data_IF_640335549313
#
_entry.id   IF_640335549313
#
_cell.length_a   1.000
_cell.length_b   1.000
_cell.length_c   1.000
_cell.angle_alpha   90.00
_cell.angle_beta   90.00
_cell.angle_gamma   90.00
#
_symmetry.space_group_name_H-M   'P 1'
#
loop_
_entity.id
_entity.type
_entity.pdbx_description
1 polymer ?
#
# COMPACT_ATOMS: atom_id res chain seq x y z
N UNK A 1 -12.52 -13.75 42.61
CA UNK A 1 -11.45 -14.43 42.14
C UNK A 1 -11.93 -13.73 40.46
N UNK A 2 -12.56 -14.25 39.90
CA UNK A 2 -12.81 -13.58 38.41
C UNK A 2 -12.14 -12.61 38.06
N UNK A 3 -12.94 -11.29 38.84
CA UNK A 3 -12.87 -9.89 38.65
C UNK A 3 -11.40 -9.46 39.14
N UNK A 4 -10.27 -10.24 39.91
CA UNK A 4 -9.37 -9.97 40.17
C UNK A 4 -8.44 -10.39 39.13
N UNK A 5 -8.53 -11.80 38.38
CA UNK A 5 -8.20 -12.23 37.43
C UNK A 5 -7.72 -11.74 35.97
N UNK A 6 -9.28 -10.67 35.74
CA UNK A 6 -9.59 -10.20 34.69
C UNK A 6 -8.70 -8.83 34.94
N UNK A 7 -8.65 -7.74 36.00
CA UNK A 7 -8.22 -7.45 36.22
C UNK A 7 -6.16 -7.45 36.23
N UNK A 8 -5.87 -8.58 36.20
CA UNK A 8 -4.07 -8.68 36.22
C UNK A 8 -3.61 -8.74 34.56
N UNK A 9 -4.84 -9.46 34.34
CA UNK A 9 -4.70 -9.34 32.46
C UNK A 9 -4.82 -8.22 31.78
N UNK A 10 -5.72 -7.44 32.40
CA UNK A 10 -5.42 -6.14 31.70
C UNK A 10 -4.38 -5.48 32.03
N UNK A 11 -3.75 -5.52 32.83
CA UNK A 11 -2.53 -4.93 33.57
C UNK A 11 -1.11 -5.61 32.92
N UNK A 12 -1.15 -6.69 32.85
CA UNK A 12 0.04 -7.39 32.07
C UNK A 12 -0.41 -6.99 31.01
N UNK A 13 -1.04 -6.88 30.38
CA UNK A 13 -1.06 -6.58 28.80
C UNK A 13 -0.93 -4.82 28.43
N UNK A 14 -1.20 -4.07 29.10
CA UNK A 14 -1.04 -2.93 29.30
C UNK A 14 0.47 -2.54 29.27
N UNK A 15 1.22 -3.04 30.06
CA UNK A 15 2.67 -3.14 30.43
C UNK A 15 3.66 -3.90 28.83
N UNK A 16 2.58 -4.86 28.76
CA UNK A 16 3.56 -5.35 27.39
C UNK A 16 3.32 -4.30 26.35
N UNK A 17 2.48 -3.87 25.98
CA UNK A 17 1.59 -2.83 24.93
C UNK A 17 2.61 -1.56 25.22
N UNK A 18 3.16 -1.11 26.03
CA UNK A 18 4.25 0.36 26.52
C UNK A 18 5.51 -0.36 26.34
N UNK A 19 6.02 -1.78 26.64
CA UNK A 19 7.36 -2.06 26.96
C UNK A 19 7.38 -2.21 24.88
N UNK A 20 6.53 -3.02 24.36
CA UNK A 20 7.00 -3.15 22.97
C UNK A 20 7.21 -1.76 22.47
N UNK A 21 6.01 -0.76 22.79
CA UNK A 21 6.21 0.07 21.84
C UNK A 21 7.51 1.26 21.89
N UNK A 22 8.15 0.78 23.48
CA UNK A 22 9.51 1.40 23.58
C UNK A 22 10.62 1.25 23.00
N UNK A 23 10.39 0.02 23.07
CA UNK A 23 11.70 -0.98 22.06
C UNK A 23 11.60 -0.34 20.69
N UNK A 24 10.16 -1.03 20.44
CA UNK A 24 10.05 0.21 18.82
C UNK A 24 10.43 1.34 18.59
N UNK A 25 10.30 2.32 19.57
CA UNK A 25 10.90 3.50 19.45
C UNK A 25 12.14 3.86 19.19
N UNK A 26 12.89 2.62 20.26
CA UNK A 26 14.43 2.71 20.84
C UNK A 26 15.27 1.61 19.37
N UNK A 27 14.48 0.96 19.13
CA UNK A 27 14.98 0.34 17.50
C UNK A 27 14.96 1.08 15.94
N UNK A 28 14.14 1.76 16.06
CA UNK A 28 13.59 2.64 15.11
C UNK A 28 14.66 3.58 15.36
N UNK A 29 14.96 4.61 16.29
CA UNK A 29 15.22 5.63 16.58
C UNK A 29 17.12 4.99 15.96
N UNK A 30 17.49 4.32 17.00
CA UNK A 30 18.72 3.64 16.85
C UNK A 30 19.46 3.47 15.19
N UNK A 31 18.34 3.14 14.75
CA UNK A 31 18.36 2.35 13.00
C UNK A 31 18.60 3.85 12.53
N UNK A 32 17.74 4.61 12.60
CA UNK A 32 17.92 5.98 11.98
C UNK A 32 19.02 6.66 12.21
N UNK A 33 19.52 6.58 13.12
CA UNK A 33 20.80 7.13 13.60
C UNK A 33 21.91 6.64 12.92
N UNK A 34 22.05 5.33 12.94
CA UNK A 34 22.99 4.55 12.11
C UNK A 34 22.80 4.84 10.79
N UNK A 35 22.14 4.70 9.88
CA UNK A 35 21.59 4.78 8.59
C UNK A 35 22.08 6.26 7.94
N UNK A 36 21.10 7.07 9.07
CA UNK A 36 21.84 8.77 8.63
C UNK A 36 23.52 8.96 8.17
N UNK A 37 23.91 8.26 9.36
CA UNK A 37 25.57 7.91 9.43
C UNK A 37 26.67 7.24 8.46
N UNK A 38 26.18 6.47 8.03
CA UNK A 38 26.48 5.33 7.22
C UNK A 38 26.60 6.09 5.45
N UNK A 39 24.61 6.67 5.08
CA UNK A 39 24.31 7.06 4.11
C UNK A 39 24.10 8.76 4.38
N UNK A 40 25.02 9.56 4.27
CA UNK A 40 24.85 11.23 4.87
C UNK A 40 24.73 12.07 3.13
N UNK A 41 24.99 10.91 2.57
CA UNK A 41 24.11 11.98 1.12
C UNK A 41 23.16 11.53 0.62
N UNK A 42 22.44 12.18 -0.48
CA UNK A 42 21.07 11.81 -0.99
C UNK A 42 21.23 10.35 -1.32
N UNK A 43 19.76 9.62 -1.34
CA UNK A 43 19.93 8.59 -2.26
C UNK A 43 18.62 8.07 -3.20
N UNK A 44 18.94 7.84 -4.49
CA UNK A 44 18.28 7.56 -5.50
C UNK A 44 17.13 9.28 -5.61
N UNK A 45 15.67 8.75 -5.37
CA UNK A 45 15.21 9.56 -5.62
C UNK A 45 15.27 11.17 -4.31
N UNK A 46 15.78 10.92 -3.19
CA UNK A 46 16.12 12.05 -2.58
C UNK A 46 16.97 12.89 -3.24
N UNK A 47 17.82 12.76 -4.67
CA UNK A 47 18.29 13.56 -4.96
C UNK A 47 17.78 14.53 -5.82
N UNK A 48 16.43 14.39 -5.79
CA UNK A 48 15.58 15.39 -6.10
C UNK A 48 14.37 16.34 -5.11
N UNK A 49 13.97 15.06 -4.25
CA UNK A 49 12.97 15.13 -3.77
C UNK A 49 13.38 16.40 -1.99
N UNK A 50 14.41 16.02 -1.63
CA UNK A 50 15.41 16.90 -0.65
C UNK A 50 15.62 18.39 -1.24
N UNK A 51 16.04 18.83 -2.33
CA UNK A 51 16.37 20.00 -2.96
C UNK A 51 15.15 21.01 -3.24
N UNK A 52 13.74 19.78 -4.29
CA UNK A 52 12.89 20.44 -3.98
C UNK A 52 12.48 20.90 -2.66
N UNK A 53 12.82 20.11 -1.44
CA UNK A 53 11.81 20.70 -0.47
C UNK A 53 12.66 21.75 0.41
N UNK A 54 14.07 22.12 0.03
CA UNK A 54 14.81 22.88 0.60
C UNK A 54 14.54 24.64 0.03
N UNK A 55 13.87 24.19 -1.75
CA UNK A 55 13.77 25.50 -2.33
C UNK A 55 12.07 25.85 -1.71
N UNK A 56 11.26 24.85 -1.08
CA UNK A 56 10.04 25.27 -0.44
C UNK A 56 10.14 25.86 1.22
N UNK A 57 11.40 25.54 1.69
CA UNK A 57 12.22 26.08 2.64
C UNK A 57 11.81 27.28 2.96
N UNK A 58 13.05 27.98 1.77
CA UNK A 58 12.97 28.80 1.62
C UNK A 58 12.37 29.56 1.08
N UNK A 59 10.84 29.38 0.58
CA UNK A 59 9.82 30.25 0.03
C UNK A 59 9.78 30.27 -1.23
N UNK A 60 10.15 29.67 -2.36
CA UNK A 60 10.82 29.60 -3.50
C UNK A 60 9.65 28.58 -3.83
N UNK A 61 8.35 29.13 -4.29
CA UNK A 61 7.41 27.75 -4.49
C UNK A 61 6.80 28.05 -6.12
N UNK A 62 7.50 29.04 -6.88
CA UNK A 62 7.86 28.58 -8.17
C UNK A 62 8.66 27.81 -8.85
N UNK A 63 9.94 27.69 -8.31
CA UNK A 63 10.53 26.40 -8.50
C UNK A 63 10.24 24.95 -8.36
N UNK A 64 10.36 24.64 -9.86
CA UNK A 64 10.30 23.39 -9.56
C UNK A 64 11.09 22.30 -10.95
N UNK A 65 11.44 21.38 -10.30
CA UNK A 65 12.71 20.47 -10.63
C UNK A 65 11.53 19.04 -12.00
N UNK A 66 11.89 19.31 -13.18
CA UNK A 66 11.01 18.28 -13.87
C UNK A 66 11.45 17.02 -13.95
N UNK A 67 12.09 16.69 -13.65
CA UNK A 67 12.50 15.18 -13.01
C UNK A 67 11.76 14.30 -11.97
N UNK A 68 10.68 15.35 -11.49
CA UNK A 68 9.79 15.45 -10.42
C UNK A 68 9.00 14.77 -10.87
N UNK A 69 7.62 13.68 -11.05
CA UNK A 69 6.83 13.07 -11.22
C UNK A 69 5.60 13.32 -10.81
N UNK A 70 5.67 13.63 -8.62
CA UNK A 70 4.46 13.61 -8.09
C UNK A 70 4.10 15.01 -7.43
N UNK A 71 3.07 15.22 -7.41
CA UNK A 71 2.62 16.41 -6.92
C UNK A 71 3.43 17.11 -5.41
N UNK A 72 3.13 18.32 -5.21
CA UNK A 72 4.16 19.04 -4.51
C UNK A 72 3.51 18.50 -2.91
N UNK A 73 2.58 18.03 -2.44
CA UNK A 73 2.37 17.78 -1.04
C UNK A 73 3.00 17.46 0.08
N UNK A 74 4.31 16.58 -0.70
CA UNK A 74 5.04 15.87 0.63
C UNK A 74 6.26 17.47 0.62
N UNK A 75 6.16 18.13 0.03
CA UNK A 75 7.28 19.41 0.16
C UNK A 75 6.52 20.39 0.50
N UNK A 76 5.74 20.85 0.21
CA UNK A 76 4.48 21.82 1.60
C UNK A 76 4.33 21.17 2.61
N UNK A 77 4.06 19.94 2.97
CA UNK A 77 4.22 19.14 4.86
C UNK A 77 5.44 19.73 5.08
N UNK A 78 6.66 19.30 4.52
CA UNK A 78 7.82 19.38 5.23
C UNK A 78 8.07 20.65 5.42
N UNK A 79 8.15 21.80 4.61
CA UNK A 79 8.43 23.21 4.34
C UNK A 79 7.70 23.36 5.47
N UNK A 80 6.20 23.35 5.61
CA UNK A 80 5.25 23.76 6.44
C UNK A 80 5.65 23.61 8.21
N UNK A 81 6.56 22.24 8.18
CA UNK A 81 6.32 21.89 9.62
C UNK A 81 8.44 22.47 10.19
N UNK A 82 9.16 22.24 8.87
CA UNK A 82 10.19 22.73 9.51
C UNK A 82 11.20 24.10 8.92
N UNK A 83 10.55 24.67 8.58
CA UNK A 83 10.97 26.26 8.28
C UNK A 83 10.65 26.45 9.13
N UNK A 84 9.80 27.01 9.67
CA UNK A 84 9.11 28.10 10.73
C UNK A 84 10.28 27.83 11.92
N UNK A 85 10.42 26.73 12.07
CA UNK A 85 11.98 25.93 13.23
C UNK A 85 13.43 26.23 12.47
N UNK A 86 13.29 26.96 11.61
CA UNK A 86 14.65 26.53 10.63
C UNK A 86 15.59 25.23 11.16
N UNK A 87 14.61 24.45 10.45
CA UNK A 87 15.49 22.98 10.94
C UNK A 87 15.45 22.26 9.64
N UNK A 88 15.28 23.17 8.27
CA UNK A 88 15.78 22.51 7.27
C UNK A 88 16.92 21.96 6.75
N UNK A 89 17.00 21.00 6.79
CA UNK A 89 18.31 19.87 6.31
C UNK A 89 17.77 18.63 6.09
N UNK A 90 18.63 18.09 5.44
CA UNK A 90 18.92 16.65 5.40
C UNK A 90 18.39 15.29 6.45
N UNK A 91 18.94 16.02 7.41
CA UNK A 91 18.92 15.06 8.89
C UNK A 91 17.03 14.91 9.40
N UNK A 92 16.61 16.44 9.02
CA UNK A 92 15.32 16.69 10.34
C UNK A 92 14.04 17.09 8.86
N UNK A 93 14.39 16.56 7.46
CA UNK A 93 13.88 16.46 6.21
C UNK A 93 13.35 14.32 6.52
N UNK A 94 14.34 13.98 6.68
CA UNK A 94 14.17 12.78 6.78
C UNK A 94 13.72 12.09 7.75
N UNK A 95 13.66 12.98 9.15
CA UNK A 95 12.62 12.64 10.51
C UNK A 95 11.05 12.91 10.13
N UNK A 96 10.70 13.85 8.86
CA UNK A 96 9.29 13.61 8.50
C UNK A 96 9.10 12.02 8.37
N UNK A 97 9.51 11.36 7.92
CA UNK A 97 9.31 9.70 7.27
C UNK A 97 9.66 9.03 8.25
N UNK A 98 10.39 9.36 9.64
CA UNK A 98 10.79 8.47 10.96
C UNK A 98 9.39 8.83 11.56
N UNK A 99 9.46 10.16 11.44
CA UNK A 99 7.57 10.40 12.39
C UNK A 99 6.84 9.45 12.03
N UNK A 100 6.22 9.51 10.52
CA UNK A 100 5.62 8.53 9.30
C UNK A 100 5.85 7.00 10.20
N UNK A 101 6.53 6.25 10.52
CA UNK A 101 6.43 5.23 11.32
C UNK A 101 4.99 4.92 12.80
N UNK A 102 5.26 6.00 13.66
CA UNK A 102 4.85 6.21 14.42
C UNK A 102 3.63 6.48 14.08
N UNK A 103 3.09 7.62 12.92
CA UNK A 103 1.82 7.23 12.17
C UNK A 103 1.30 6.06 11.83
N UNK A 104 2.07 5.14 11.54
CA UNK A 104 1.94 4.16 10.25
C UNK A 104 1.34 3.34 11.61
N UNK A 105 1.74 2.98 12.92
CA UNK A 105 1.64 2.08 13.80
C UNK A 105 0.26 2.59 14.46
N UNK A 106 0.17 3.56 14.78
CA UNK A 106 -1.48 3.95 15.65
C UNK A 106 -2.51 3.97 14.58
N UNK A 107 -2.40 4.22 13.12
CA UNK A 107 -3.03 3.93 12.13
C UNK A 107 -3.65 2.60 11.27
N UNK A 108 -2.55 1.87 11.83
CA UNK A 108 -3.11 0.63 11.57
C UNK A 108 -3.43 -0.32 12.73
N UNK A 109 -2.91 0.28 13.64
CA UNK A 109 -3.68 -0.36 15.13
C UNK A 109 -5.20 -0.14 15.68
N UNK A 110 -5.36 1.35 14.98
CA UNK A 110 -7.05 2.11 14.91
C UNK A 110 -7.73 1.38 13.75
N UNK A 111 -7.33 1.14 12.38
CA UNK A 111 -7.72 0.49 11.53
C UNK A 111 -8.37 -0.76 12.08
N UNK A 112 -7.50 -1.66 12.77
CA UNK A 112 -7.58 -3.40 13.13
C UNK A 112 -8.64 -3.30 14.06
N UNK A 113 -8.68 -1.93 14.82
CA UNK A 113 -9.69 -2.06 16.14
C UNK A 113 -11.40 -1.71 15.29
N UNK A 114 -11.05 -0.73 14.35
CA UNK A 114 -11.98 -0.42 13.81
C UNK A 114 -12.79 -1.74 12.69
N UNK A 115 -12.15 -2.05 12.01
CA UNK A 115 -12.77 -3.38 11.17
C UNK A 115 -13.18 -4.87 11.98
N UNK A 116 -12.02 -5.06 12.92
CA UNK A 116 -12.11 -6.30 13.55
C UNK A 116 -12.93 -6.03 14.94
N UNK A 117 -13.84 -4.99 15.07
CA UNK A 117 -14.61 -4.51 16.47
C UNK A 117 -14.51 -5.62 17.21
N UNK A 118 -14.14 -6.08 18.24
CA UNK A 118 -14.80 -7.15 19.23
C UNK A 118 -14.88 -8.42 18.93
N UNK A 119 -14.44 -9.09 17.23
CA UNK A 119 -14.20 -9.94 16.95
C UNK A 119 -12.58 -10.95 17.52
N UNK A 120 -11.46 -10.13 17.57
CA UNK A 120 -10.48 -9.99 17.69
C UNK A 120 -9.56 -10.01 18.61
N UNK A 121 -8.95 -10.80 19.41
CA UNK A 121 -8.34 -10.55 20.85
C UNK A 121 -7.57 -9.02 20.40
N UNK A 122 -7.55 -8.20 21.49
CA UNK A 122 -6.46 -7.12 21.08
C UNK A 122 -5.06 -7.06 20.90
N UNK A 123 -4.24 -8.06 21.46
CA UNK A 123 -3.15 -8.44 21.18
C UNK A 123 -2.62 -8.51 19.66
N UNK A 124 -3.80 -9.34 18.89
CA UNK A 124 -3.74 -10.36 17.54
C UNK A 124 -3.66 -8.47 16.94
N UNK A 125 -4.30 -7.97 17.56
CA UNK A 125 -5.07 -6.71 16.30
C UNK A 125 -3.42 -5.50 16.45
N UNK A 126 -2.53 -5.72 17.52
CA UNK A 126 -1.88 -4.90 17.87
C UNK A 126 -0.40 -5.72 16.85
N UNK A 127 -0.01 -6.77 17.13
CA UNK A 127 0.57 -7.37 16.52
C UNK A 127 0.64 -7.69 15.05
N UNK A 128 -0.55 -7.45 14.73
CA UNK A 128 -0.59 -7.48 12.88
C UNK A 128 -0.71 -5.45 12.67
N UNK A 129 -0.56 -5.05 13.88
CA UNK A 129 -0.32 -3.19 13.41
C UNK A 129 1.27 -3.50 13.77
N UNK A 130 1.83 -3.94 13.98
CA UNK A 130 3.37 -4.04 14.02
C UNK A 130 3.34 -4.40 12.69
N UNK A 131 3.38 -5.89 12.36
CA UNK A 131 3.65 -6.63 11.19
C UNK A 131 3.37 -5.90 10.17
N UNK A 132 2.32 -4.91 10.12
CA UNK A 132 2.14 -4.04 8.58
C UNK A 132 3.06 -2.75 8.69
N UNK A 133 3.33 -2.34 9.79
CA UNK A 133 4.33 -1.42 10.00
C UNK A 133 5.53 -1.72 9.36
N UNK A 134 6.27 -3.29 10.21
CA UNK A 134 7.31 -3.61 9.95
C UNK A 134 7.11 -4.22 8.59
N UNK A 135 6.58 -4.00 7.86
CA UNK A 135 6.87 -4.34 6.54
C UNK A 135 7.50 -4.15 5.83
N UNK A 136 8.65 -4.98 5.22
CA UNK A 136 10.04 -4.91 4.69
C UNK A 136 10.10 -3.77 3.57
N UNK A 137 9.45 -3.59 2.57
CA UNK A 137 9.52 -2.86 1.66
C UNK A 137 8.50 -1.63 1.99
N UNK A 138 7.88 -0.91 2.85
CA UNK A 138 7.50 -0.08 3.72
C UNK A 138 8.48 0.75 4.82
N UNK A 139 9.30 -0.40 5.52
CA UNK A 139 9.66 -0.47 6.73
C UNK A 139 11.15 0.31 6.16
N UNK A 140 11.69 -0.37 4.97
CA UNK A 140 13.11 0.69 4.62
C UNK A 140 12.78 2.12 4.07
N UNK A 141 11.74 2.62 4.27
CA UNK A 141 11.26 3.96 3.23
C UNK A 141 11.58 5.06 4.81
N UNK A 142 10.90 4.72 5.94
CA UNK A 142 11.00 5.13 7.04
C UNK A 142 12.06 5.90 7.13
N UNK A 143 13.33 5.39 6.69
CA UNK A 143 14.54 6.03 7.53
C UNK A 143 15.05 7.41 6.11
N UNK A 144 14.58 7.16 5.05
CA UNK A 144 14.61 7.82 3.81
C UNK A 144 13.62 8.48 3.49
N UNK A 145 14.01 9.71 2.96
CA UNK A 145 12.93 11.12 2.54
C UNK A 145 12.36 10.69 1.37
N UNK A 146 11.53 10.24 1.37
CA UNK A 146 10.44 9.58 -0.14
C UNK A 146 8.73 9.92 0.32
N UNK A 147 8.04 10.10 -0.94
CA UNK A 147 6.72 9.82 -0.92
C UNK A 147 5.72 8.83 -0.32
N UNK A 148 6.94 7.51 -0.45
CA UNK A 148 5.63 6.48 0.11
C UNK A 148 5.23 6.60 1.46
N UNK A 149 6.16 6.76 2.35
CA UNK A 149 5.58 7.01 4.04
C UNK A 149 4.40 8.09 4.43
N UNK A 150 4.30 8.73 3.95
CA UNK A 150 3.51 9.92 4.10
C UNK A 150 2.21 9.38 3.00
N UNK A 151 2.10 9.00 1.95
CA UNK A 151 1.13 8.53 0.72
C UNK A 151 0.44 7.38 1.69
N UNK A 152 1.02 5.96 2.08
CA UNK A 152 0.62 5.60 2.79
C UNK A 152 -0.22 5.84 4.47
N UNK A 153 0.33 6.88 5.03
CA UNK A 153 -0.12 6.95 6.28
C UNK A 153 -1.20 8.17 5.99
N UNK A 154 -1.45 8.80 5.20
CA UNK A 154 -2.66 9.73 4.43
C UNK A 154 -3.75 8.69 4.45
N UNK A 155 -3.60 7.65 3.03
CA UNK A 155 -4.58 6.54 2.56
C UNK A 155 -4.89 6.25 3.92
N UNK A 156 -4.60 5.49 4.81
CA UNK A 156 -4.67 4.66 6.25
C UNK A 156 -5.29 5.95 7.05
N UNK A 157 -4.95 7.02 6.95
CA UNK A 157 -6.17 7.66 8.26
C UNK A 157 -7.41 8.35 7.42
N UNK A 158 -7.79 8.28 5.62
CA UNK A 158 -8.50 8.15 5.07
C UNK A 158 -9.58 7.23 5.34
N UNK A 159 -9.03 6.16 5.00
CA UNK A 159 -9.76 4.81 5.31
C UNK A 159 -10.16 4.46 6.96
N UNK A 160 -9.47 5.17 7.72
CA UNK A 160 -10.02 5.42 9.29
C UNK A 160 -11.07 5.90 9.27
N UNK A 161 -11.05 7.73 8.56
CA UNK A 161 -12.26 8.11 8.87
C UNK A 161 -13.47 7.96 8.38
N UNK A 162 -13.30 7.30 7.19
CA UNK A 162 -14.12 6.79 6.35
C UNK A 162 -15.00 5.35 7.36
N UNK A 163 -14.53 4.81 7.85
CA UNK A 163 -15.09 3.83 9.09
C UNK A 163 -15.48 4.22 9.98
N UNK A 164 -15.19 5.35 10.34
CA UNK A 164 -15.69 6.42 11.60
C UNK A 164 -16.87 7.14 11.21
N UNK A 165 -17.18 6.91 10.07
CA UNK A 165 -18.08 7.27 8.98
C UNK A 165 -18.05 9.26 8.93
N UNK A 166 -16.69 9.62 8.91
CA UNK A 166 -16.24 10.87 8.90
C UNK A 166 -16.25 11.19 7.38
N UNK A 167 -17.36 10.92 6.23
CA UNK A 167 -17.06 10.39 5.25
C UNK A 167 -16.51 12.10 4.81
N UNK A 168 -16.89 13.21 4.97
CA UNK A 168 -16.76 14.30 4.15
C UNK A 168 -15.30 14.50 4.45
N UNK A 169 -14.85 14.47 6.01
CA UNK A 169 -13.13 14.46 6.37
C UNK A 169 -12.76 13.89 5.46
N UNK A 170 -12.91 12.75 5.23
CA UNK A 170 -12.40 10.91 4.60
C UNK A 170 -12.14 11.24 3.33
N UNK A 171 -13.09 12.30 2.53
CA UNK A 171 -13.04 13.14 1.14
C UNK A 171 -12.16 13.70 1.08
N UNK A 172 -12.35 15.31 2.08
CA UNK A 172 -10.96 16.03 2.28
C UNK A 172 -9.62 15.04 2.52
N UNK A 173 -9.21 14.72 3.36
CA UNK A 173 -7.68 13.58 3.26
C UNK A 173 -7.83 12.98 2.12
N UNK A 174 -8.62 12.64 1.46
CA UNK A 174 -8.42 11.71 0.06
C UNK A 174 -7.33 12.81 -0.72
N UNK A 175 -8.70 13.98 -1.14
CA UNK A 175 -7.64 15.12 -1.88
C UNK A 175 -6.02 15.58 -1.51
N UNK A 176 -6.05 15.58 -0.29
CA UNK A 176 -4.59 15.67 0.64
C UNK A 176 -3.62 14.45 -0.04
N UNK A 177 -4.03 13.51 0.05
CA UNK A 177 -3.68 12.15 -0.30
C UNK A 177 -3.08 12.04 -1.70
N UNK A 178 -3.54 12.72 -2.37
CA UNK A 178 -3.69 12.84 -4.35
C UNK A 178 -2.73 13.79 -4.17
N UNK A 179 -2.37 14.76 -3.44
CA UNK A 179 -1.17 15.82 -3.52
C UNK A 179 -0.19 15.50 -2.50
N UNK A 180 0.22 14.04 -2.22
CA UNK A 180 1.13 13.82 -2.37
C UNK A 180 1.75 12.47 -3.47
N UNK A 181 0.57 11.56 -3.69
CA UNK A 181 1.03 10.75 -4.80
C UNK A 181 -0.51 10.67 -5.71
N UNK A 182 -0.24 11.33 -7.21
CA UNK A 182 -1.91 10.98 -7.99
C UNK A 182 -2.49 10.09 -7.98
N UNK A 183 -1.65 8.44 -7.79
CA UNK A 183 -2.21 7.41 -8.16
C UNK A 183 -2.95 7.01 -7.06
N UNK A 184 -3.25 7.89 -5.41
CA UNK A 184 -3.83 7.84 -4.65
C UNK A 184 -5.05 7.84 -4.60
N UNK A 185 -5.98 8.50 -5.89
CA UNK A 185 -7.09 8.75 -6.28
C UNK A 185 -7.89 7.39 -6.52
N UNK A 186 -7.08 6.12 -7.13
CA UNK A 186 -7.83 5.04 -7.42
C UNK A 186 -8.39 4.04 -5.70
N UNK A 187 -7.32 4.92 -4.43
CA UNK A 187 -8.40 4.58 -3.05
C UNK A 187 -9.47 5.58 -2.80
N UNK A 188 -9.64 6.60 -3.20
CA UNK A 188 -10.74 7.43 -3.35
C UNK A 188 -11.31 7.19 -4.10
N UNK A 189 -11.65 6.64 -5.10
CA UNK A 189 -12.46 5.45 -6.21
C UNK A 189 -13.04 4.15 -4.98
N UNK A 190 -11.69 3.52 -4.37
CA UNK A 190 -12.36 2.42 -3.60
C UNK A 190 -12.95 2.88 -2.52
N UNK A 191 -12.92 4.09 -1.77
CA UNK A 191 -13.83 4.58 -0.88
C UNK A 191 -15.16 5.10 -1.08
N UNK A 192 -15.42 5.49 -2.50
CA UNK A 192 -16.57 5.92 -3.07
C UNK A 192 -17.27 4.91 -3.71
N UNK A 193 -17.01 3.91 -3.58
CA UNK A 193 -17.65 2.24 -4.08
C UNK A 193 -18.15 1.70 -3.11
N UNK A 194 -16.91 1.99 -2.07
CA UNK A 194 -17.58 0.80 -0.85
C UNK A 194 -19.00 1.49 0.06
N UNK A 195 -18.87 3.10 0.33
CA UNK A 195 -19.60 3.85 0.28
C UNK A 195 -21.13 3.94 -0.63
N UNK A 196 -21.12 3.45 -1.96
CA UNK A 196 -22.07 3.36 -2.98
C UNK A 196 -22.44 1.76 -2.40
N UNK A 197 -22.35 0.50 -2.17
CA UNK A 197 -22.06 -0.70 -1.60
C UNK A 197 -23.13 -0.56 -0.57
N UNK A 198 -22.50 -0.01 0.41
CA UNK A 198 -23.45 0.25 1.93
C UNK A 198 -24.63 0.86 1.77
N UNK A 199 -24.53 1.75 1.08
CA UNK A 199 -26.03 2.91 0.54
C UNK A 199 -27.01 1.57 -0.15
N UNK A 200 -26.56 0.86 -1.37
CA UNK A 200 -27.37 0.12 -1.98
C UNK A 200 -27.83 -1.11 -0.38
N UNK A 201 -26.61 -1.76 -0.35
CA UNK A 201 -27.31 -2.42 1.16
C UNK A 201 -28.56 -2.11 2.11
N UNK A 202 -28.30 -0.99 2.72
CA UNK A 202 -29.21 -0.26 3.30
C UNK A 202 -30.15 -0.16 3.16
N UNK A 203 -30.54 0.58 1.46
CA UNK A 203 -31.20 0.27 1.15
C UNK A 203 -32.40 -0.72 0.48
N UNK A 204 -31.66 -1.68 0.52
CA UNK A 204 -32.48 -3.31 -0.25
C UNK A 204 -32.86 -3.74 1.42
N UNK A 205 -32.37 -3.62 2.43
CA UNK A 205 -32.31 -4.04 3.95
C UNK A 205 -34.04 -3.16 4.13
N UNK A 206 -34.22 -2.19 4.32
CA UNK A 206 -35.41 -1.20 4.45
C UNK A 206 -37.16 -1.82 4.10
N UNK A 207 -38.12 -2.21 5.10
CA UNK A 207 -38.99 -2.89 5.09
C UNK A 207 -39.54 -2.08 3.99
N UNK A 208 -40.46 -2.76 2.88
CA UNK A 208 -41.20 -2.29 2.03
C UNK A 208 -42.56 -1.77 3.10
N UNK A 209 -42.56 -0.48 3.03
CA UNK A 209 -44.62 -0.03 3.65
C UNK A 209 -45.58 -0.57 2.87
N UNK A 210 -46.78 -0.68 3.72
CA UNK A 210 -47.46 -0.86 2.42
C UNK A 210 -48.14 0.59 1.93
N UNK A 211 -47.43 1.40 2.21
CA UNK A 211 -47.63 2.98 1.40
C UNK A 211 -46.66 3.25 0.36
N UNK A 212 -45.62 2.51 -0.12
CA UNK A 212 -44.74 2.56 -0.82
C UNK A 212 -45.18 1.78 -1.63
N UNK A 213 -45.93 1.06 -1.75
CA UNK A 213 -46.85 0.27 -2.94
C UNK A 213 -47.86 0.69 -3.55
N UNK A 214 -48.44 1.92 -3.47
CA UNK A 214 -49.45 3.01 -4.05
C UNK A 214 -49.16 4.46 -4.84
N UNK A 215 -47.57 4.36 -4.72
CA UNK A 215 -46.55 5.22 -5.28
C UNK A 215 -45.51 4.97 -5.79
N UNK A 216 -45.37 3.76 -6.46
CA UNK A 216 -44.33 2.70 -6.95
C UNK A 216 -43.78 3.37 -8.18
N UNK A 217 -42.61 3.91 -8.07
CA UNK A 217 -41.35 3.16 -8.47
C UNK A 217 -40.31 4.33 -9.35
N UNK A 218 -40.92 5.73 -9.45
CA UNK A 218 -40.44 6.72 -9.67
C UNK A 218 -39.75 7.84 -8.74
N UNK A 219 -40.59 8.04 -7.57
CA UNK A 219 -41.01 9.21 -6.45
C UNK A 219 -39.54 8.59 -6.03
N UNK A 220 -39.56 7.03 -5.57
CA UNK A 220 -38.68 6.44 -4.73
C UNK A 220 -37.60 6.26 -5.21
N UNK A 221 -37.43 5.83 -6.17
CA UNK A 221 -36.00 5.74 -7.19
C UNK A 221 -35.66 7.13 -7.36
N UNK A 222 -35.84 8.55 -7.11
CA UNK A 222 -35.48 9.98 -7.44
C UNK A 222 -35.15 9.96 -5.92
N UNK A 223 -35.91 9.79 -5.12
CA UNK A 223 -35.24 10.08 -3.74
C UNK A 223 -33.81 9.47 -3.35
N UNK A 224 -33.98 8.00 -3.79
CA UNK A 224 -32.44 7.07 -3.51
C UNK A 224 -32.00 7.45 -4.41
N UNK A 225 -31.81 8.17 -5.27
CA UNK A 225 -30.33 9.09 -6.11
C UNK A 225 -30.22 9.91 -5.67
N UNK A 226 -31.19 10.75 -4.96
CA UNK A 226 -30.94 12.05 -4.80
C UNK A 226 -29.90 11.39 -3.10
N UNK A 227 -30.06 10.72 -2.61
CA UNK A 227 -29.85 10.52 -1.07
C UNK A 227 -28.11 9.62 -1.82
N UNK A 228 -28.33 8.74 -2.23
CA UNK A 228 -26.63 8.52 -3.08
C UNK A 228 -26.18 9.43 -3.37
N UNK A 229 -26.82 10.76 -4.00
CA UNK A 229 -25.62 11.72 -4.42
C UNK A 229 -25.05 12.62 -3.77
N UNK A 230 -25.91 12.89 -2.58
CA UNK A 230 -25.97 13.64 -1.60
C UNK A 230 -24.53 12.89 -0.70
N UNK A 231 -24.54 11.73 -0.13
CA UNK A 231 -23.91 11.17 -0.14
C UNK A 231 -22.48 10.86 -0.35
N UNK A 232 -22.23 11.21 -1.36
CA UNK A 232 -21.53 10.12 -2.00
C UNK A 232 -20.64 11.83 -2.74
N UNK A 233 -21.03 13.01 -2.43
CA UNK A 233 -21.16 14.47 -3.14
C UNK A 233 -19.53 14.62 -2.81
N UNK A 234 -18.97 14.43 -1.02
CA UNK A 234 -17.53 14.75 -0.74
C UNK A 234 -16.57 14.01 -1.72
N UNK A 235 -16.86 12.48 -1.65
CA UNK A 235 -15.68 12.30 -3.20
C UNK A 235 -15.96 12.21 -4.32
N UNK A 236 -17.25 12.37 -4.97
CA UNK A 236 -17.42 13.38 -6.44
C UNK A 236 -16.72 14.49 -6.37
N UNK A 237 -16.72 15.05 -5.71
CA UNK A 237 -15.77 17.28 -5.92
C UNK A 237 -14.66 16.13 -5.49
N UNK A 238 -13.75 15.69 -5.09
CA UNK A 238 -12.39 15.37 -5.24
C UNK A 238 -12.14 14.43 -6.69
N UNK A 239 -13.04 13.66 -7.02
CA UNK A 239 -13.05 13.09 -8.13
C UNK A 239 -12.70 14.08 -9.80
N UNK A 240 -13.45 14.99 -9.20
CA UNK A 240 -14.06 16.39 -10.58
C UNK A 240 -12.28 16.95 -10.81
N UNK A 241 -12.52 17.58 -9.51
CA UNK A 241 -11.24 18.03 -9.13
C UNK A 241 -9.78 17.47 -9.46
N UNK A 242 -9.77 16.43 -9.29
CA UNK A 242 -9.17 15.53 -9.95
C UNK A 242 -9.00 15.39 -11.49
N UNK A 243 -10.36 15.38 -11.80
CA UNK A 243 -10.24 15.15 -13.58
C UNK A 243 -9.94 16.27 -14.11
N UNK A 244 -10.41 17.91 -13.51
CA UNK A 244 -9.93 19.10 -14.22
C UNK A 244 -8.39 18.97 -14.20
N UNK A 245 -7.65 18.68 -13.19
CA UNK A 245 -6.24 18.54 -13.05
C UNK A 245 -5.58 17.65 -14.08
N UNK A 246 -6.48 16.53 -14.41
CA UNK A 246 -5.67 15.98 -15.52
C UNK A 246 -6.28 16.41 -17.38
N UNK A 247 -6.44 16.99 -17.41
CA UNK A 247 -7.32 18.24 -18.21
C UNK A 247 -6.19 18.86 -18.44
N UNK A 248 -6.18 19.56 -17.36
CA UNK A 248 -4.98 20.72 -17.19
C UNK A 248 -3.65 20.84 -17.31
N UNK A 249 -3.21 19.29 -17.02
CA UNK A 249 -1.85 19.01 -16.98
C UNK A 249 -1.31 17.69 -18.31
N UNK A 250 -2.59 17.49 -19.12
CA UNK A 250 -2.10 16.65 -20.03
C UNK A 250 -1.94 15.40 -19.81
N UNK A 251 -1.91 14.71 -18.57
CA UNK A 251 -1.64 13.35 -17.99
C UNK A 251 -1.44 13.51 -16.25
N UNK A 252 -1.58 12.06 -15.85
CA UNK A 252 -1.26 12.20 -14.58
C UNK A 252 -0.13 12.15 -13.69
N UNK A 253 1.10 12.10 -14.30
CA UNK A 253 2.21 12.33 -14.20
C UNK A 253 2.65 14.04 -14.75
N UNK A 254 3.06 14.54 -13.17
CA UNK A 254 3.95 16.20 -13.47
C UNK A 254 5.38 15.95 -13.75
N UNK A 255 6.02 16.85 -14.62
CA UNK A 255 7.31 16.90 -14.64
C UNK A 255 7.71 16.27 -16.20
N UNK A 256 8.34 15.30 -16.55
CA UNK A 256 8.86 14.28 -17.07
C UNK A 256 7.68 13.19 -17.51
N UNK A 257 7.15 13.64 -18.58
CA UNK A 257 5.64 12.62 -19.44
C UNK A 257 6.50 11.33 -19.95
N UNK A 258 7.82 11.64 -20.49
CA UNK A 258 8.22 10.46 -21.23
C UNK A 258 8.74 9.42 -20.72
N UNK A 259 8.94 9.04 -18.92
CA UNK A 259 9.26 8.75 -18.62
C UNK A 259 8.59 7.09 -17.77
N UNK A 260 7.24 7.74 -17.96
CA UNK A 260 6.34 7.12 -17.64
C UNK A 260 5.20 6.74 -18.38
N UNK A 261 5.39 6.14 -19.05
CA UNK A 261 4.30 5.89 -20.62
C UNK A 261 3.58 4.71 -20.25
N UNK A 262 2.41 4.67 -20.09
CA UNK A 262 1.17 4.16 -19.38
C UNK A 262 1.51 2.63 -20.49
N UNK A 263 1.35 1.17 -20.31
CA UNK A 263 0.87 0.19 -20.68
C UNK A 263 0.70 -0.75 -20.70
N UNK A 264 -0.22 -1.70 -20.95
CA UNK A 264 -1.31 -2.76 -20.54
C UNK A 264 -0.44 -3.73 -20.01
N UNK A 265 0.40 -4.28 -19.06
CA UNK A 265 1.33 -4.96 -18.04
C UNK A 265 0.37 -6.00 -17.50
N UNK A 266 -0.22 -6.62 -17.70
CA UNK A 266 -0.96 -7.85 -17.17
C UNK A 266 -0.24 -8.64 -16.03
N UNK A 267 1.17 -9.10 -16.20
CA UNK A 267 1.56 -9.73 -15.60
C UNK A 267 2.39 -9.35 -14.40
N UNK A 268 1.87 -7.62 -13.92
CA UNK A 268 2.35 -7.16 -12.52
C UNK A 268 1.03 -7.97 -11.77
N UNK A 269 -0.07 -8.23 -12.06
CA UNK A 269 -0.75 -8.60 -11.25
C UNK A 269 0.03 -10.14 -10.77
N UNK A 270 0.55 -11.09 -11.36
CA UNK A 270 1.24 -12.23 -11.36
C UNK A 270 2.15 -11.64 -9.90
N UNK A 271 3.04 -11.09 -10.40
CA UNK A 271 4.35 -10.14 -9.58
C UNK A 271 3.86 -9.61 -8.24
N UNK A 272 2.73 -8.94 -7.95
CA UNK A 272 1.77 -8.85 -6.49
C UNK A 272 1.18 -9.91 -6.14
N UNK A 273 0.58 -11.43 -6.97
CA UNK A 273 0.28 -12.17 -5.93
C UNK A 273 1.78 -13.03 -5.16
N UNK A 274 2.84 -13.00 -6.21
CA UNK A 274 3.85 -13.55 -5.18
C UNK A 274 4.41 -12.84 -4.32
N UNK A 275 4.74 -11.60 -4.60
CA UNK A 275 4.87 -10.80 -3.81
C UNK A 275 4.11 -10.62 -2.39
N UNK A 276 2.64 -10.82 -2.39
CA UNK A 276 1.49 -10.82 -1.08
C UNK A 276 2.47 -12.41 -0.55
N UNK A 277 2.46 -13.38 -1.33
CA UNK A 277 3.02 -14.76 -0.97
C UNK A 277 4.46 -14.67 0.08
N UNK A 278 5.22 -14.30 -0.64
CA UNK A 278 6.48 -14.02 -0.28
C UNK A 278 6.09 -13.21 1.61
N UNK A 279 5.94 -12.77 1.63
CA UNK A 279 5.57 -12.30 3.05
C UNK A 279 4.15 -12.69 3.90
N UNK A 280 3.22 -13.14 3.10
CA UNK A 280 2.14 -13.93 3.85
C UNK A 280 1.79 -15.05 3.74
N UNK A 281 3.17 -16.10 3.19
CA UNK A 281 3.35 -17.38 3.02
C UNK A 281 2.51 -18.05 4.28
N UNK A 282 2.66 -17.89 5.54
CA UNK A 282 1.68 -18.44 6.71
C UNK A 282 0.59 -18.29 6.86
N UNK A 283 -0.23 -17.26 6.07
CA UNK A 283 -2.13 -17.70 5.98
C UNK A 283 -1.72 -18.60 4.41
N UNK A 284 -0.98 -18.73 3.51
CA UNK A 284 -1.28 -18.92 2.16
C UNK A 284 -0.78 -20.42 1.93
N UNK A 285 -0.03 -21.17 2.73
CA UNK A 285 0.12 -22.38 2.88
C UNK A 285 -0.75 -23.37 2.46
N UNK A 286 -1.49 -22.77 3.93
CA UNK A 286 -2.35 -24.01 4.30
C UNK A 286 -4.12 -24.08 3.60
N UNK A 287 -3.47 -23.68 1.81
CA UNK A 287 -5.02 -22.91 0.88
C UNK A 287 -4.41 -24.24 0.62
N UNK A 288 -2.87 -24.93 0.37
CA UNK A 288 -2.53 -25.79 -1.11
C UNK A 288 -3.50 -27.25 -1.14
N UNK A 289 -3.74 -27.69 -0.29
CA UNK A 289 -4.99 -28.85 -0.50
C UNK A 289 -6.19 -28.55 -0.58
N UNK A 290 -6.98 -27.30 -0.57
CA UNK A 290 -7.88 -26.55 -0.98
C UNK A 290 -7.59 -26.31 -2.70
N UNK A 291 -6.50 -26.07 -2.87
CA UNK A 291 -6.34 -25.38 -4.04
C UNK A 291 -5.87 -26.57 -5.36
N UNK A 292 -5.54 -28.03 -4.57
CA UNK A 292 -5.72 -29.29 -5.60
C UNK A 292 -6.84 -30.00 -5.18
N UNK A 293 -7.71 -29.71 -4.47
CA UNK A 293 -8.85 -30.43 -4.83
C UNK A 293 -9.83 -29.07 -5.54
N UNK A 294 -9.97 -28.09 -5.46
CA UNK A 294 -10.48 -26.92 -6.88
C UNK A 294 -10.14 -27.63 -8.51
N UNK A 295 -8.66 -27.46 -8.30
CA UNK A 295 -8.49 -28.09 -9.50
C UNK A 295 -9.07 -29.32 -10.04
N UNK A 296 -9.07 -30.73 -9.13
CA UNK A 296 -9.58 -31.87 -9.14
C UNK A 296 -11.32 -31.75 -9.70
N UNK A 297 -11.57 -30.89 -8.71
CA UNK A 297 -13.04 -30.56 -8.98
C UNK A 297 -13.29 -29.88 -10.52
N UNK A 298 -12.94 -29.18 -11.03
CA UNK A 298 -13.07 -27.90 -12.00
C UNK A 298 -11.67 -27.90 -12.82
N UNK A 299 -11.35 -29.22 -13.10
CA UNK A 299 -10.21 -29.38 -14.18
C UNK A 299 -10.02 -28.64 -15.27
N UNK A 300 -11.37 -28.92 -15.93
CA UNK A 300 -11.62 -28.01 -17.46
C UNK A 300 -10.95 -26.48 -17.38
N UNK A 301 -11.89 -26.22 -16.51
CA UNK A 301 -11.99 -24.58 -15.53
C UNK A 301 -9.96 -23.84 -15.68
N UNK A 302 -9.78 -24.86 -14.85
CA UNK A 302 -8.33 -25.25 -14.21
C UNK A 302 -7.25 -24.83 -15.34
N UNK A 303 -7.32 -26.08 -15.83
CA UNK A 303 -6.55 -25.86 -17.76
C UNK A 303 -6.62 -24.74 -18.54
N UNK A 304 -7.87 -24.63 -18.46
CA UNK A 304 -8.34 -23.03 -19.02
C UNK A 304 -7.46 -21.78 -18.42
N UNK A 305 -7.60 -21.46 -17.43
CA UNK A 305 -6.86 -20.76 -16.54
C UNK A 305 -5.16 -21.06 -16.76
N UNK A 306 -4.41 -22.18 -16.60
CA UNK A 306 -3.45 -22.11 -16.74
C UNK A 306 -2.96 -21.86 -18.18
N UNK A 307 -3.44 -22.19 -19.25
CA UNK A 307 -3.36 -21.62 -20.34
C UNK A 307 -3.43 -20.35 -20.88
N UNK A 308 -4.50 -19.72 -20.30
CA UNK A 308 -4.49 -18.35 -20.17
C UNK A 308 -3.10 -17.79 -19.28
N UNK A 309 -2.58 -18.07 -18.42
CA UNK A 309 -1.87 -17.49 -17.70
C UNK A 309 -0.40 -17.61 -18.42
N UNK A 310 -0.35 -18.87 -19.17
CA UNK A 310 0.79 -19.06 -19.94
C UNK A 310 0.91 -18.23 -21.09
N UNK A 311 -0.42 -18.07 -21.77
CA UNK A 311 -0.33 -16.85 -22.75
C UNK A 311 0.09 -15.43 -22.14
N UNK A 312 -0.25 -15.36 -21.48
CA UNK A 312 0.13 -13.93 -20.22
C UNK A 312 0.94 -13.72 -20.50
N UNK A 313 2.06 -14.71 -19.85
CA UNK A 313 3.66 -14.89 -19.45
C UNK A 313 4.05 -14.79 -21.10
N UNK A 314 4.05 -15.68 -21.81
CA UNK A 314 4.50 -15.63 -22.87
C UNK A 314 5.06 -14.17 -24.25
N UNK A 315 3.59 -13.29 -23.81
CA UNK A 315 3.32 -12.22 -24.48
C UNK A 315 3.20 -10.87 -23.69
N UNK A 316 3.28 -10.85 -22.07
CA UNK A 316 3.02 -9.87 -21.47
C UNK A 316 3.90 -9.68 -20.43
N UNK A 317 5.24 -10.67 -20.56
CA UNK A 317 6.43 -10.55 -19.54
C UNK A 317 7.09 -9.02 -19.94
N UNK A 318 6.57 -7.94 -20.02
CA UNK A 318 7.64 -6.91 -20.20
C UNK A 318 8.50 -6.19 -19.20
N UNK A 319 10.05 -5.47 -19.93
CA UNK A 319 10.25 -5.15 -18.94
C UNK A 319 10.76 -3.30 -19.24
N UNK A 320 11.01 -2.70 -18.41
CA UNK A 320 11.26 -1.81 -18.18
C UNK A 320 12.82 -1.20 -18.19
N UNK A 321 13.21 -0.22 -19.48
CA UNK A 321 14.63 0.07 -19.20
C UNK A 321 15.13 0.11 -17.51
N UNK A 322 15.06 0.71 -16.93
CA UNK A 322 15.42 1.20 -15.84
C UNK A 322 15.38 -0.15 -15.44
N UNK A 323 14.46 -1.50 -15.16
CA UNK A 323 14.89 -2.69 -14.50
C UNK A 323 16.52 -3.09 -14.94
N UNK A 324 16.89 -2.97 -16.24
CA UNK A 324 17.99 -3.41 -16.99
C UNK A 324 19.44 -2.97 -16.66
N UNK A 325 19.17 -1.65 -15.80
CA UNK A 325 20.28 -0.64 -16.54
C UNK A 325 20.35 -0.25 -14.92
N UNK A 326 19.68 -0.02 -13.91
CA UNK A 326 19.86 0.30 -12.27
C UNK A 326 20.16 -0.84 -11.58
N UNK A 327 20.67 -1.18 -11.17
CA UNK A 327 21.77 -2.31 -10.14
C UNK A 327 21.36 -1.69 -9.01
N UNK A 328 20.99 -0.70 -8.23
CA UNK A 328 20.53 -0.39 -6.92
C UNK A 328 19.42 -1.00 -6.79
N UNK A 329 18.46 -1.69 -7.69
CA UNK A 329 17.34 -2.78 -6.95
C UNK A 329 17.55 -3.84 -7.60
N UNK A 330 15.91 -4.77 -6.35
CA UNK A 330 16.57 -5.73 -6.34
C UNK A 330 16.04 -6.37 -7.29
N UNK A 331 14.73 -5.53 -8.09
CA UNK A 331 14.34 -5.85 -9.87
C UNK A 331 15.33 -6.18 -10.84
N UNK A 332 16.35 -5.66 -10.67
CA UNK A 332 17.64 -5.72 -11.38
C UNK A 332 18.00 -7.31 -11.10
N UNK A 333 18.54 -7.25 -10.07
CA UNK A 333 19.15 -8.97 -9.95
C UNK A 333 18.33 -9.91 -10.40
N UNK A 334 16.95 -9.74 -9.90
CA UNK A 334 15.41 -10.86 -10.16
C UNK A 334 15.45 -10.97 -11.71
N UNK A 335 15.62 -10.10 -12.51
CA UNK A 335 15.66 -9.64 -14.19
C UNK A 335 16.70 -10.60 -14.60
N UNK A 336 18.00 -10.21 -14.60
CA UNK A 336 18.98 -10.22 -15.33
C UNK A 336 19.81 -11.79 -15.17
N UNK A 337 19.34 -12.28 -13.57
CA UNK A 337 20.17 -13.57 -13.20
C UNK A 337 18.92 -14.91 -13.29
N UNK A 338 17.73 -14.02 -13.55
CA UNK A 338 16.44 -15.52 -13.89
C UNK A 338 15.52 -15.30 -14.95
N UNK A 339 15.23 -14.10 -14.71
CA UNK A 339 13.95 -13.57 -15.47
C UNK A 339 14.18 -13.47 -17.23
N UNK A 340 15.78 -12.61 -17.05
CA UNK A 340 15.73 -12.36 -18.31
C UNK A 340 16.91 -13.30 -18.83
N UNK A 341 17.78 -14.06 -17.78
CA UNK A 341 18.51 -14.86 -18.82
C UNK A 341 18.32 -16.59 -19.05
N UNK A 342 17.49 -16.60 -18.32
CA UNK A 342 16.56 -18.07 -18.93
C UNK A 342 15.18 -18.43 -18.61
N UNK A 343 14.68 -17.75 -20.24
CA UNK A 343 13.45 -17.45 -20.56
C UNK A 343 12.49 -18.89 -20.12
N UNK A 344 13.20 -20.13 -19.65
CA UNK A 344 12.37 -20.85 -19.26
C UNK A 344 12.31 -20.68 -17.56
N UNK A 345 12.61 -19.87 -16.74
CA UNK A 345 12.00 -19.54 -15.61
C UNK A 345 10.59 -18.47 -15.11
N UNK A 346 10.43 -17.58 -16.58
CA UNK A 346 9.33 -17.50 -16.54
C UNK A 346 7.88 -18.11 -16.50
N UNK A 347 8.41 -19.51 -16.95
CA UNK A 347 7.22 -20.43 -17.30
C UNK A 347 7.02 -21.40 -16.21
N UNK A 348 8.54 -21.55 -15.44
CA UNK A 348 8.37 -22.47 -13.87
C UNK A 348 7.19 -21.95 -13.18
N UNK A 349 7.27 -20.55 -13.09
CA UNK A 349 6.67 -19.78 -12.21
C UNK A 349 5.08 -19.52 -12.46
N UNK A 350 4.47 -20.28 -13.73
CA UNK A 350 3.32 -20.53 -14.00
C UNK A 350 2.51 -21.36 -12.89
N UNK A 351 3.10 -22.42 -11.89
CA UNK A 351 2.53 -22.90 -11.29
C UNK A 351 2.38 -22.21 -9.92
N UNK A 352 3.06 -21.84 -9.57
CA UNK A 352 3.38 -20.52 -8.52
C UNK A 352 1.99 -19.67 -8.70
N UNK A 353 2.16 -18.73 -10.06
CA UNK A 353 0.84 -17.84 -10.27
C UNK A 353 -0.05 -18.20 -9.65
N UNK A 354 -0.44 -19.91 -10.33
CA UNK A 354 -1.58 -20.02 -10.63
C UNK A 354 -2.22 -20.41 -8.50
N UNK A 355 -1.38 -21.06 -7.81
CA UNK A 355 -1.41 -21.35 -6.72
C UNK A 355 -1.90 -19.61 -5.82
N UNK A 356 -0.85 -18.76 -5.83
CA UNK A 356 -0.50 -17.92 -4.93
C UNK A 356 -1.89 -16.49 -5.49
N UNK A 357 -2.83 -16.84 -7.56
CA UNK A 357 -3.59 -15.93 -6.89
C UNK A 357 -4.69 -16.81 -6.59
N UNK A 358 -4.89 -17.96 -6.43
CA UNK A 358 -5.88 -18.80 -6.14
C UNK A 358 -5.99 -18.11 -3.98
N UNK A 359 -4.64 -18.48 -4.14
CA UNK A 359 -4.58 -18.35 -2.15
C UNK A 359 -4.83 -16.18 -2.10
N UNK A 360 -4.74 -15.56 -2.66
CA UNK A 360 -4.85 -14.40 -2.41
C UNK A 360 -6.22 -14.47 -2.25
N UNK A 361 -7.23 -14.60 -3.82
CA UNK A 361 -8.46 -14.30 -3.45
C UNK A 361 -9.53 -15.17 -2.42
N UNK A 362 -8.86 -16.53 -2.37
CA UNK A 362 -9.34 -17.39 -1.51
C UNK A 362 -9.45 -16.74 0.12
N UNK A 363 -8.29 -15.78 -0.03
CA UNK A 363 -7.84 -15.18 1.87
C UNK A 363 -8.88 -14.21 2.14
N UNK A 364 -9.38 -13.14 1.41
CA UNK A 364 -10.64 -12.56 0.77
C UNK A 364 -11.64 -12.75 0.74
N UNK A 365 -12.43 -13.95 0.55
CA UNK A 365 -13.59 -14.52 0.20
C UNK A 365 -14.35 -14.51 1.13
N UNK A 366 -14.29 -14.24 2.64
CA UNK A 366 -15.02 -14.04 3.46
C UNK A 366 -15.96 -12.45 3.76
N UNK A 367 -15.04 -11.62 2.91
CA UNK A 367 -15.91 -10.47 2.73
C UNK A 367 -16.80 -9.79 1.56
N UNK A 368 -17.77 -9.14 1.87
CA UNK A 368 -18.65 -9.22 0.67
C UNK A 368 -18.29 -9.18 -0.52
N UNK A 369 -18.97 -9.78 -1.61
CA UNK A 369 -18.11 -9.98 -2.79
C UNK A 369 -18.05 -8.65 -3.91
N UNK A 370 -19.56 -7.72 -3.67
CA UNK A 370 -18.82 -6.61 -4.06
C UNK A 370 -17.79 -5.42 -3.76
N UNK A 371 -17.08 -5.91 -2.11
CA UNK A 371 -15.85 -5.26 -1.83
C UNK A 371 -14.75 -6.01 -2.17
N UNK A 372 -15.11 -7.20 -2.18
CA UNK A 372 -13.58 -8.03 -3.28
C UNK A 372 -13.61 -7.47 -4.58
N UNK A 373 -14.44 -7.49 -5.57
CA UNK A 373 -14.67 -7.33 -7.10
C UNK A 373 -13.98 -5.60 -7.04
N UNK A 374 -14.20 -4.39 -5.79
CA UNK A 374 -13.81 -3.08 -5.94
C UNK A 374 -12.38 -3.06 -5.73
N UNK A 375 -12.24 -3.98 -4.53
CA UNK A 375 -10.67 -4.03 -4.27
C UNK A 375 -9.56 -4.50 -5.20
N UNK A 376 -10.39 -5.56 -6.36
CA UNK A 376 -9.16 -6.52 -7.56
C UNK A 376 -9.12 -5.18 -8.40
N UNK A 377 -10.58 -4.70 -9.01
CA UNK A 377 -10.76 -3.59 -9.63
C UNK A 377 -9.80 -2.37 -9.49
N UNK A 378 -9.40 -2.16 -8.18
CA UNK A 378 -8.97 -0.94 -7.88
C UNK A 378 -6.95 -1.42 -8.04
N UNK A 379 -7.23 -2.76 -7.50
CA UNK A 379 -6.10 -3.56 -7.77
C UNK A 379 -5.31 -3.40 -9.21
N UNK A 380 -6.11 -3.77 -9.96
CA UNK A 380 -5.79 -3.69 -11.55
C UNK A 380 -5.52 -2.80 -11.94
N UNK A 381 -6.48 -1.61 -11.80
CA UNK A 381 -5.98 0.29 -12.22
C UNK A 381 -5.11 0.75 -11.79
N UNK A 382 -4.03 0.16 -10.46
CA UNK A 382 -2.85 0.95 -9.70
C UNK A 382 -1.75 0.30 -10.81
N UNK A 383 -1.91 -1.17 -10.87
CA UNK A 383 -0.93 -2.12 -11.32
C UNK A 383 -0.88 -1.79 -12.68
N UNK A 384 -1.93 -2.75 -13.59
CA UNK A 384 -1.75 -3.04 -14.80
C UNK A 384 -0.95 -1.82 -15.65
N UNK A 385 -1.70 -0.83 -15.70
CA UNK A 385 -0.59 0.50 -16.30
C UNK A 385 0.88 0.67 -16.18
N UNK A 386 1.64 -0.16 -15.21
CA UNK A 386 2.78 0.18 -14.54
C UNK A 386 3.66 -0.76 -15.73
N UNK A 387 4.57 0.04 -16.86
CA UNK A 387 5.72 -0.98 -17.40
C UNK A 387 6.75 -1.28 -16.03
N UNK A 388 7.14 -0.20 -15.06
CA UNK A 388 7.93 -0.46 -14.31
C UNK A 388 7.57 -1.47 -12.85
N UNK A 389 8.68 -2.55 -12.88
CA UNK A 389 8.31 -3.50 -11.94
C UNK A 389 9.16 -3.05 -10.40
N UNK A 390 8.29 -2.30 -9.88
CA UNK A 390 8.61 -1.46 -8.70
C UNK A 390 8.14 -2.51 -7.38
N UNK A 391 8.58 -2.80 -6.15
CA UNK A 391 8.00 -3.42 -4.81
C UNK A 391 6.78 -1.87 -4.55
N UNK A 392 7.32 -0.81 -4.41
CA UNK A 392 6.54 0.30 -4.11
C UNK A 392 5.25 0.66 -4.55
N UNK A 393 4.72 0.17 -5.26
CA UNK A 393 3.35 0.10 -5.96
C UNK A 393 2.69 -0.97 -5.84
N UNK A 394 3.44 -1.82 -4.80
CA UNK A 394 3.17 -3.07 -4.53
C UNK A 394 2.33 -2.73 -2.93
N UNK A 395 2.73 -1.60 -1.95
CA UNK A 395 2.16 -1.72 -0.61
C UNK A 395 0.89 -1.07 -0.07
N UNK A 396 0.44 -0.22 -0.72
CA UNK A 396 -0.75 0.22 -0.63
C UNK A 396 -2.28 -1.06 -0.80
N UNK A 397 -1.91 -1.88 -1.80
CA UNK A 397 -3.05 -2.68 -2.31
C UNK A 397 -2.29 -3.95 -1.38
N UNK A 398 -0.94 -3.82 -1.32
CA UNK A 398 -0.64 -5.20 0.10
C UNK A 398 -1.51 -5.07 1.30
N UNK A 399 -1.40 -3.50 2.24
CA UNK A 399 -2.13 -3.63 3.02
C UNK A 399 -3.13 -3.25 3.70
N UNK A 400 -3.99 -3.15 2.41
CA UNK A 400 -5.54 -3.23 2.01
C UNK A 400 -5.82 -5.05 2.69
N UNK A 401 -5.41 -5.42 1.41
CA UNK A 401 -5.45 -6.79 1.39
C UNK A 401 -4.99 -7.56 2.81
N UNK A 402 -3.76 -6.98 3.60
CA UNK A 402 -3.43 -7.77 4.99
C UNK A 402 -4.92 -7.30 6.13
N UNK A 403 -5.46 -5.77 5.82
CA UNK A 403 -6.57 -5.69 6.89
C UNK A 403 -7.77 -6.05 6.31
N UNK A 404 -8.15 -6.74 5.06
CA UNK A 404 -9.17 -7.69 5.05
C UNK A 404 -9.07 -9.25 4.78
N UNK A 405 -8.10 -9.35 5.50
CA UNK A 405 -7.60 -10.84 5.83
C UNK A 405 -8.48 -11.32 7.02
N UNK A 406 -9.16 -12.49 6.73
CA UNK A 406 -9.78 -13.78 7.94
C UNK A 406 -8.65 -13.46 9.30
N UNK A 407 -9.27 -13.59 10.40
CA UNK A 407 -8.83 -14.20 11.96
C UNK A 407 -7.89 -15.22 11.56
N UNK A 408 -6.75 -14.33 12.19
CA UNK A 408 -5.30 -15.74 12.16
C UNK A 408 -5.18 -16.35 13.14
N UNK A 409 -4.23 -17.66 12.76
CA UNK A 409 -3.54 -18.07 14.02
C UNK A 409 -2.53 -17.75 14.48
N UNK A 410 -2.14 -18.04 15.82
CA UNK A 410 -1.29 -17.45 17.04
C UNK A 410 0.33 -17.30 16.00
N UNK A 411 0.22 -19.06 15.42
CA UNK A 411 1.52 -19.36 14.60
C UNK A 411 1.89 -18.49 13.47
N UNK A 412 0.52 -18.23 13.06
CA UNK A 412 0.33 -17.62 11.39
C UNK A 412 1.28 -16.05 12.00
N UNK A 413 0.77 -15.31 12.64
CA UNK A 413 1.26 -13.82 12.78
C UNK A 413 2.88 -14.03 13.43
N UNK A 414 3.27 -14.49 14.36
CA UNK A 414 4.47 -14.90 14.91
C UNK A 414 5.41 -15.31 13.38
N UNK A 415 5.33 -15.89 12.86
CA UNK A 415 5.72 -16.25 11.42
C UNK A 415 5.94 -15.22 10.47
N UNK A 416 4.64 -14.54 10.56
CA UNK A 416 4.80 -12.92 9.37
C UNK A 416 5.67 -12.11 10.30
N UNK A 417 5.15 -12.32 11.55
CA UNK A 417 6.79 -11.33 12.45
C UNK A 417 8.33 -12.00 12.25
N UNK A 418 8.65 -12.96 12.14
CA UNK A 418 9.94 -13.80 11.64
C UNK A 418 9.66 -13.49 10.35
N UNK A 419 9.35 -13.28 10.11
CA UNK A 419 9.62 -13.50 7.88
C UNK A 419 9.94 -11.98 8.12
N UNK A 420 9.27 -11.13 8.32
CA UNK A 420 9.48 -9.04 8.30
C UNK A 420 10.88 -9.22 8.77
N UNK A 421 10.78 -9.70 10.41
CA UNK A 421 12.28 -9.55 10.63
C UNK A 421 13.78 -9.93 10.35
N UNK A 422 13.30 -11.09 9.62
CA UNK A 422 14.61 -11.82 8.75
C UNK A 422 14.99 -10.81 7.73
N UNK A 423 14.03 -10.14 7.09
CA UNK A 423 13.96 -9.70 5.46
C UNK A 423 14.21 -8.02 5.88
N UNK A 424 14.06 -7.45 6.82
CA UNK A 424 14.29 -6.02 7.18
C UNK A 424 15.97 -6.15 7.64
N UNK A 425 16.71 -7.51 8.47
CA UNK A 425 17.91 -7.87 9.01
C UNK A 425 18.78 -7.85 7.60
N UNK A 426 18.48 -8.69 6.37
CA UNK A 426 18.91 -9.02 5.54
C UNK A 426 19.10 -7.75 4.23
N UNK A 427 17.64 -6.72 4.58
CA UNK A 427 17.68 -5.84 3.72
C UNK A 427 18.66 -4.80 4.22
N UNK A 428 18.81 -4.15 5.57
CA UNK A 428 19.85 -3.24 6.16
C UNK A 428 21.20 -3.73 6.36
N UNK A 429 21.37 -4.82 6.46
CA UNK A 429 22.61 -5.73 6.30
C UNK A 429 23.14 -5.19 4.61
N UNK A 430 22.57 -5.42 3.51
CA UNK A 430 22.65 -5.81 2.58
C UNK A 430 22.81 -3.95 1.93
N UNK A 431 22.30 -3.39 2.37
CA UNK A 431 21.93 -1.85 2.21
C UNK A 431 23.64 -1.43 2.63
N UNK A 432 23.77 -1.62 4.10
CA UNK A 432 25.08 -1.22 4.44
C UNK A 432 26.58 -1.71 3.97
N UNK A 433 26.60 -3.30 3.83
CA UNK A 433 27.59 -4.09 3.59
C UNK A 433 27.77 -4.18 1.79
N UNK A 434 26.72 -4.33 1.42
CA UNK A 434 26.77 -4.29 -0.14
C UNK A 434 27.02 -2.74 -0.75
N UNK A 435 28.11 -2.31 -0.70
CA UNK A 435 28.39 -0.48 -1.79
C UNK A 435 29.12 -1.36 -2.96
N UNK A 436 28.80 -0.19 -3.96
CA UNK A 436 29.63 -0.33 -5.46
C UNK A 436 30.04 1.22 -5.71
N UNK A 437 30.45 1.77 -6.90
CA UNK A 437 30.43 2.48 -6.82
C UNK A 437 30.35 2.88 -8.73
N UNK A 438 29.54 3.84 -9.12
CA UNK A 438 29.60 4.33 -10.79
C UNK A 438 30.84 5.31 -10.98
N UNK A 439 31.14 5.34 -12.14
CA UNK A 439 31.92 6.08 -12.58
C UNK A 439 31.77 7.40 -12.50
N UNK A 440 30.62 8.21 -12.91
CA UNK A 440 29.54 9.11 -12.75
C UNK A 440 29.48 9.82 -11.40
N UNK A 441 29.65 8.83 -10.25
CA UNK A 441 29.21 9.25 -8.92
C UNK A 441 30.22 8.71 -7.43
N UNK A 442 30.39 9.88 -7.11
CA UNK A 442 31.69 10.20 -6.34
C UNK A 442 31.29 9.62 -4.74
N UNK A 443 30.36 9.00 -4.32
CA UNK A 443 29.60 8.22 -3.26
C UNK A 443 29.22 7.21 -3.75
N UNK A 444 29.55 6.26 -2.55
CA UNK A 444 29.07 4.85 -2.77
C UNK A 444 27.38 4.36 -3.21
N UNK A 445 27.01 3.68 -4.02
CA UNK A 445 25.98 3.01 -4.11
C UNK A 445 25.42 2.03 -3.69
N UNK A 446 24.31 1.61 -3.51
CA UNK A 446 23.95 0.87 -2.29
C UNK A 446 22.74 0.10 -3.11
N UNK A 447 22.21 -0.84 -2.64
CA UNK A 447 21.48 -2.27 -3.04
C UNK A 447 19.54 -2.02 -2.22
N UNK A 448 19.13 -1.53 -2.81
CA UNK A 448 17.49 -1.27 -2.10
C UNK A 448 16.28 -2.01 -2.65
N UNK A 449 15.09 -1.82 -1.89
CA UNK A 449 13.85 -2.08 -3.16
C UNK A 449 13.41 -1.58 -4.22
#
# INVERSE_FOLDING_TARGET
MILLKRNSQSIYYSIYKYVLFIIFVISTASLFIYLNRIQPHYFIDEMFHIPQTLQYCDGNFTVWDSKITTLPGLYFLSAAILSPVNLCNILYIRCINLFGTFANLYLTYSLMKQIHKNKWEDWMQLEIAYNITMFPPLFFWFFLYYTDVVSVNIVLLMLLLHFRTYYKISAFVGLLSILIRQTNVIWVIFLTLERLVDLLHQHMQKPITIMDKVNIGKISFIKFLIEISINLFPYIIVGVIFLIFLIWNGGIVVGDHTAHVPVIHISQLFYFSVFIFSFLWPYMIPHYLKFFQNIQNHWILSSFIFALITVIVHCNTLVHPYVLADNRHYTFYIWNKFMGKYVIFRYILIPVYCFTIYSTLYGISHIRFATQINFIFCTIIVLIPQLLLEPRYFIIPYIFYRLSMRKPKTWQIVMESFTNSIINFLQFFIFVNKVFYWEDQTYPQRISW
#
